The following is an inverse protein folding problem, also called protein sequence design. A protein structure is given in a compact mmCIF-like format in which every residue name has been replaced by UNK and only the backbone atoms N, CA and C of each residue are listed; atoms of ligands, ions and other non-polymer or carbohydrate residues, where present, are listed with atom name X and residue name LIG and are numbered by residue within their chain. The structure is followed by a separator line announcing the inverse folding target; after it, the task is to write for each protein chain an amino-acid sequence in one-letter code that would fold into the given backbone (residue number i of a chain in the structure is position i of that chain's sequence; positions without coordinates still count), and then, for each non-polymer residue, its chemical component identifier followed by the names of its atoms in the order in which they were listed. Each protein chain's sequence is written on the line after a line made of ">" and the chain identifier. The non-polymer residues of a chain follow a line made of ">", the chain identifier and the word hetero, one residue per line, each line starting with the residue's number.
data_IF_437668306355
#
_entry.id   IF_437668306355
#
_cell.length_a   1.000
_cell.length_b   1.000
_cell.length_c   1.000
_cell.angle_alpha   90.00
_cell.angle_beta   90.00
_cell.angle_gamma   90.00
#
_symmetry.space_group_name_H-M   'P 1'
#
loop_
_entity.id
_entity.type
_entity.pdbx_description
1 polymer ?
#
# COMPACT_ATOMS: atom_id res chain seq x y z
N UNK A 1 24.19 10.49 1.69
CA UNK A 1 24.34 10.92 0.12
C UNK A 1 24.74 9.11 -0.61
N UNK A 2 26.01 9.21 0.13
CA UNK A 2 26.48 7.68 -0.56
C UNK A 2 25.93 6.72 -0.48
N UNK A 3 25.08 6.23 0.36
CA UNK A 3 24.68 5.19 0.75
C UNK A 3 23.74 4.77 -0.32
N UNK A 4 22.55 5.88 -1.42
CA UNK A 4 21.62 5.92 -2.20
C UNK A 4 22.31 5.38 -3.42
N UNK A 5 23.77 5.09 -3.42
CA UNK A 5 23.87 4.33 -4.64
C UNK A 5 24.00 2.92 -4.71
N UNK A 6 24.30 2.37 -3.24
CA UNK A 6 24.45 1.16 -2.82
C UNK A 6 23.28 0.34 -2.59
N UNK A 7 22.17 0.86 -2.39
CA UNK A 7 20.98 0.59 -2.37
C UNK A 7 20.35 0.49 -3.92
N UNK A 8 20.53 1.45 -4.61
CA UNK A 8 20.30 1.32 -5.96
C UNK A 8 20.90 0.22 -6.74
N UNK A 9 21.95 -0.08 -6.40
CA UNK A 9 22.76 -1.28 -7.20
C UNK A 9 21.99 -2.84 -6.45
N UNK A 10 21.99 -2.48 -5.33
CA UNK A 10 21.46 -4.00 -4.56
C UNK A 10 20.01 -4.38 -4.52
N UNK A 11 19.21 -3.48 -4.58
CA UNK A 11 17.38 -3.33 -5.05
C UNK A 11 16.59 -3.01 -6.33
N UNK A 12 17.93 -2.27 -7.17
CA UNK A 12 17.34 -1.56 -8.46
C UNK A 12 16.96 -0.19 -8.00
N UNK A 13 16.49 0.96 -9.67
CA UNK A 13 16.42 1.83 -9.37
C UNK A 13 15.50 2.11 -8.56
N UNK A 14 15.17 2.94 -7.75
CA UNK A 14 14.12 3.44 -6.55
C UNK A 14 12.69 3.40 -7.40
N UNK A 15 12.79 4.39 -8.40
CA UNK A 15 11.73 4.27 -9.35
C UNK A 15 10.79 2.89 -9.60
N UNK A 16 11.54 2.11 -9.68
CA UNK A 16 11.10 0.55 -10.43
C UNK A 16 10.34 -0.04 -9.06
N UNK A 17 10.83 0.26 -7.49
CA UNK A 17 9.89 -0.41 -6.44
C UNK A 17 8.81 0.54 -6.17
N UNK A 18 8.66 1.33 -6.29
CA UNK A 18 7.76 2.55 -6.20
C UNK A 18 6.92 2.13 -7.42
N UNK A 19 7.22 1.83 -8.77
CA UNK A 19 6.41 2.26 -9.61
C UNK A 19 5.48 0.84 -9.27
N UNK A 20 6.13 -0.38 -8.85
CA UNK A 20 5.59 -1.76 -8.65
C UNK A 20 4.42 -1.84 -7.62
N UNK A 21 5.10 -0.85 -6.54
CA UNK A 21 4.57 -0.80 -5.51
C UNK A 21 2.86 0.09 -5.51
N UNK A 22 3.32 1.53 -6.44
CA UNK A 22 2.01 1.67 -7.04
C UNK A 22 1.19 1.46 -8.06
N UNK A 23 1.62 0.54 -8.07
CA UNK A 23 -0.03 -0.63 -9.42
C UNK A 23 -0.43 -1.48 -8.55
N UNK A 24 0.08 -2.11 -7.58
CA UNK A 24 0.00 -2.70 -6.79
C UNK A 24 -1.12 -2.36 -5.75
N UNK A 25 -0.98 -1.12 -5.42
CA UNK A 25 -1.67 -0.11 -4.60
C UNK A 25 -2.81 0.86 -5.17
N UNK A 26 -2.57 0.92 -6.45
CA UNK A 26 -4.04 1.74 -7.60
C UNK A 26 -4.33 0.40 -8.00
N UNK A 27 -4.20 -0.57 -8.33
CA UNK A 27 -5.32 -1.58 -8.71
C UNK A 27 -6.14 -1.95 -7.42
N UNK A 28 -5.72 -2.37 -6.40
CA UNK A 28 -6.22 -2.53 -4.86
C UNK A 28 -7.34 -1.56 -4.77
N UNK A 29 -6.78 0.24 -5.01
CA UNK A 29 -7.57 1.11 -4.98
C UNK A 29 -8.90 0.51 -6.53
N UNK A 30 -8.85 0.38 -7.56
CA UNK A 30 -9.78 0.20 -8.24
C UNK A 30 -10.71 -0.80 -8.28
N UNK A 31 -9.94 -2.02 -7.59
CA UNK A 31 -10.97 -3.16 -6.94
C UNK A 31 -11.73 -2.56 -5.98
N UNK A 32 -11.50 -1.75 -4.80
CA UNK A 32 -12.78 -1.40 -4.16
C UNK A 32 -13.57 -0.27 -4.28
N UNK A 33 -13.39 0.53 -6.01
CA UNK A 33 -14.59 1.29 -6.77
C UNK A 33 -15.48 0.18 -7.52
N UNK A 34 -16.51 -0.41 -6.54
CA UNK A 34 -17.25 -1.56 -6.79
C UNK A 34 -18.75 -0.66 -6.44
N UNK A 35 -19.05 0.51 -6.03
CA UNK A 35 -20.09 1.47 -6.02
C UNK A 35 -20.08 2.41 -7.25
N UNK A 36 -20.91 2.40 -7.99
CA UNK A 36 -21.93 3.06 -8.72
C UNK A 36 -22.18 4.16 -8.29
N UNK A 37 -22.74 4.09 -6.99
CA UNK A 37 -23.30 5.57 -6.18
C UNK A 37 -22.46 6.18 -6.01
N UNK A 38 -21.78 6.02 -5.15
CA UNK A 38 -21.30 6.55 -4.08
C UNK A 38 -19.56 6.05 -4.12
N UNK A 39 -18.63 6.10 -4.98
CA UNK A 39 -17.69 5.79 -5.45
C UNK A 39 -16.35 5.99 -4.30
N UNK A 40 -16.16 7.30 -4.11
CA UNK A 40 -15.33 8.25 -3.00
C UNK A 40 -15.57 7.94 -1.90
N UNK A 41 -16.87 8.13 -1.51
CA UNK A 41 -16.93 7.96 0.12
C UNK A 41 -16.93 6.23 0.38
N UNK A 42 -17.20 5.47 -0.44
CA UNK A 42 -16.86 3.98 -0.11
C UNK A 42 -15.29 3.72 -0.73
N UNK A 43 -14.30 4.30 -1.16
CA UNK A 43 -13.20 4.22 -1.41
C UNK A 43 -12.64 4.84 -0.15
N UNK A 44 -13.13 5.59 0.28
CA UNK A 44 -12.49 6.99 1.70
C UNK A 44 -12.48 5.47 2.91
N UNK A 45 -13.89 5.12 2.85
CA UNK A 45 -14.20 3.83 4.44
C UNK A 45 -13.47 2.59 3.97
N UNK A 46 -13.14 2.29 2.84
CA UNK A 46 -12.58 0.54 2.51
C UNK A 46 -10.92 1.26 2.87
N UNK A 47 -10.47 2.41 2.66
CA UNK A 47 -9.10 2.71 2.79
C UNK A 47 -8.56 3.27 4.67
N UNK A 48 -9.85 4.18 5.14
CA UNK A 48 -10.04 3.86 6.66
C UNK A 48 -10.06 2.49 7.38
N UNK A 49 -10.74 1.94 7.00
CA UNK A 49 -10.59 0.17 7.50
C UNK A 49 -9.33 -0.12 7.29
N UNK A 50 -8.80 -0.11 6.23
CA UNK A 50 -7.74 -0.90 6.09
C UNK A 50 -6.26 -0.57 6.92
N UNK A 51 -6.44 0.91 7.19
CA UNK A 51 -5.63 1.69 7.80
C UNK A 51 -5.60 1.48 9.37
N UNK A 52 -7.01 0.89 10.15
CA UNK A 52 -6.72 0.65 11.18
C UNK A 52 -6.44 -1.00 11.36
N UNK A 53 -7.26 -1.83 10.23
CA UNK A 53 -6.24 -3.34 10.36
C UNK A 53 -4.95 -3.19 10.63
N UNK A 54 -4.33 -2.83 9.30
CA UNK A 54 -2.70 -1.97 9.31
C UNK A 54 -2.09 -1.51 10.87
N UNK A 55 -2.86 -0.36 11.60
CA UNK A 55 -2.65 0.18 12.80
C UNK A 55 -2.53 -1.30 13.70
N UNK A 56 -3.52 -1.98 13.91
CA UNK A 56 -3.97 -2.96 14.84
C UNK A 56 -2.83 -3.78 14.74
N UNK A 57 -2.53 -4.52 13.52
CA UNK A 57 -1.99 -5.41 13.06
C UNK A 57 -0.11 -4.75 13.82
N UNK A 58 0.31 -3.60 13.14
CA UNK A 58 1.34 -3.25 14.19
C UNK A 58 1.82 -3.05 15.39
N UNK A 59 0.66 -2.74 16.34
CA UNK A 59 0.18 -2.63 17.73
C UNK A 59 0.32 -3.65 18.91
N UNK A 60 0.00 -4.94 17.99
CA UNK A 60 -0.30 -6.24 18.40
C UNK A 60 0.58 -7.63 18.00
N UNK A 61 1.60 -6.71 16.86
CA UNK A 61 2.69 -7.87 16.45
C UNK A 61 2.18 -8.93 15.90
N UNK A 62 0.88 -8.72 14.90
CA UNK A 62 -0.27 -10.04 14.31
C UNK A 62 0.63 -10.16 13.27
N UNK A 63 2.20 -9.71 12.90
CA UNK A 63 2.33 -10.24 11.68
C UNK A 63 2.56 -11.95 11.17
N UNK A 64 2.72 -12.55 11.99
CA UNK A 64 3.15 -13.81 12.02
C UNK A 64 1.52 -14.87 11.94
N UNK A 65 0.25 -14.36 12.40
CA UNK A 65 -0.95 -15.14 12.16
C UNK A 65 -1.91 -15.03 10.60
N UNK A 66 -1.74 -14.43 10.32
CA UNK A 66 -2.84 -13.84 8.87
C UNK A 66 -2.26 -14.47 7.60
#
# INVERSE_FOLDING_TARGET
>A
LLHVVQGIQNCGPVWTTWTFHMEQFCGMLQNSLHSCSCPWSNLNKVLLHRTYLEQLQMQYDLSEEL
#
